data_IF_813372748661
#
_entry.id   IF_813372748661
#
_cell.length_a   1.000
_cell.length_b   1.000
_cell.length_c   1.000
_cell.angle_alpha   90.00
_cell.angle_beta   90.00
_cell.angle_gamma   90.00
#
_symmetry.space_group_name_H-M   'P 1'
#
loop_
_entity.id
_entity.type
_entity.pdbx_description
1 polymer ?
#
# COMPACT_ATOMS: atom_id res chain seq x y z
N UNK A 1 17.67 -3.52 5.83
CA UNK A 1 15.91 -3.62 6.33
C UNK A 1 15.44 -2.73 5.54
N UNK A 2 13.92 -3.82 5.61
CA UNK A 2 13.13 -3.40 4.84
C UNK A 2 11.88 -1.89 5.93
N UNK A 3 12.22 -1.00 4.94
CA UNK A 3 11.28 0.61 5.73
C UNK A 3 9.86 0.64 4.42
N UNK A 4 8.80 -0.02 4.75
CA UNK A 4 6.83 0.77 4.19
C UNK A 4 6.98 1.88 3.85
N UNK A 5 7.27 3.04 4.67
CA UNK A 5 7.31 4.44 4.52
C UNK A 5 7.98 4.76 2.80
N UNK A 6 7.37 5.72 2.57
CA UNK A 6 8.23 6.01 0.87
C UNK A 6 7.43 6.12 -0.06
N UNK A 7 7.67 6.11 -1.25
CA UNK A 7 7.65 5.80 -2.85
C UNK A 7 7.54 4.86 -3.18
N UNK A 8 6.39 3.86 -3.83
CA UNK A 8 6.86 2.70 -4.60
C UNK A 8 6.07 2.48 -5.58
N UNK A 9 6.65 1.67 -6.77
CA UNK A 9 6.28 1.50 -8.30
C UNK A 9 5.92 0.13 -8.10
N UNK A 10 4.43 -0.72 -8.52
CA UNK A 10 4.69 -1.85 -8.93
C UNK A 10 4.77 -2.68 -10.22
N UNK A 11 4.91 -3.24 -10.88
CA UNK A 11 5.07 -3.86 -12.28
C UNK A 11 4.65 -3.05 -13.50
N UNK A 12 2.79 -3.48 -12.99
CA UNK A 12 2.01 -2.10 -13.74
C UNK A 12 2.04 -0.66 -13.90
N UNK A 13 3.27 0.03 -13.22
CA UNK A 13 3.12 1.54 -13.17
C UNK A 13 2.42 2.17 -12.09
N UNK A 14 1.69 1.44 -11.07
CA UNK A 14 0.96 2.26 -10.33
C UNK A 14 1.45 2.44 -9.37
N UNK A 15 1.05 3.68 -8.69
CA UNK A 15 2.03 4.18 -7.95
C UNK A 15 1.99 4.01 -6.40
N UNK A 16 2.13 4.73 -5.30
CA UNK A 16 1.73 4.46 -3.92
C UNK A 16 3.00 4.91 -2.87
N UNK A 17 2.26 6.12 -1.86
CA UNK A 17 2.81 6.62 -1.30
C UNK A 17 2.79 6.03 0.20
N UNK A 18 3.25 5.70 1.12
CA UNK A 18 2.93 4.94 2.44
C UNK A 18 3.88 6.28 3.37
N UNK A 19 2.91 6.91 4.14
CA UNK A 19 3.34 7.70 5.21
C UNK A 19 4.05 6.94 6.28
N UNK A 20 4.92 7.40 7.23
CA UNK A 20 5.66 7.15 8.27
C UNK A 20 4.49 5.95 9.26
N UNK A 21 5.09 4.80 9.24
CA UNK A 21 4.71 4.00 10.07
C UNK A 21 4.74 3.94 11.21
N UNK A 22 3.41 4.02 12.08
CA UNK A 22 3.57 4.63 13.69
C UNK A 22 3.63 2.89 14.61
N UNK A 23 4.18 3.59 15.82
CA UNK A 23 4.52 2.26 16.69
C UNK A 23 3.76 1.36 17.04
N UNK A 24 2.79 1.80 17.03
CA UNK A 24 1.65 0.49 16.42
C UNK A 24 1.50 -0.60 15.39
N UNK A 25 2.27 -0.35 14.19
CA UNK A 25 2.43 -0.68 12.94
C UNK A 25 1.87 -0.23 12.35
N UNK A 26 0.72 0.64 12.05
CA UNK A 26 -0.53 0.82 11.13
C UNK A 26 0.17 2.52 10.85
N UNK A 27 -0.43 2.55 9.46
CA UNK A 27 0.05 3.43 7.88
C UNK A 27 -0.62 3.80 7.33
N UNK A 28 -0.81 5.07 6.66
CA UNK A 28 -1.98 5.74 5.58
C UNK A 28 -0.66 5.58 4.54
N UNK A 29 -1.33 6.01 3.74
CA UNK A 29 -1.35 6.61 2.18
C UNK A 29 -1.86 6.85 1.21
N UNK A 30 -1.51 6.49 -0.03
CA UNK A 30 -2.39 7.07 -1.34
C UNK A 30 -2.10 5.83 -2.59
N UNK A 31 -2.67 5.76 -3.09
CA UNK A 31 -2.65 4.52 -4.26
C UNK A 31 -3.37 4.73 -5.49
N UNK A 32 -2.02 5.06 -6.68
CA UNK A 32 -2.42 5.96 -7.91
C UNK A 32 -2.33 4.68 -8.93
N UNK A 33 -3.16 4.13 -9.11
CA UNK A 33 -3.69 2.13 -10.37
C UNK A 33 -3.00 2.78 -11.66
N UNK A 34 -2.54 2.38 -11.99
CA UNK A 34 -2.06 2.67 -13.54
C UNK A 34 -3.69 2.16 -14.14
N UNK A 35 -4.01 1.07 -14.23
CA UNK A 35 -5.48 0.01 -14.41
C UNK A 35 -6.66 0.16 -13.71
N UNK A 36 -7.42 0.46 -14.24
CA UNK A 36 -9.42 0.51 -13.81
C UNK A 36 -9.82 -0.27 -14.93
N UNK A 37 -10.88 -1.28 -14.00
CA UNK A 37 -11.93 -1.78 -14.72
C UNK A 37 -13.48 -1.04 -15.47
N UNK A 38 -13.09 0.22 -14.21
CA UNK A 38 -14.16 1.21 -14.91
C UNK A 38 -14.56 1.87 -15.85
N UNK A 39 -13.62 2.00 -16.59
CA UNK A 39 -13.32 2.81 -17.45
C UNK A 39 -13.19 4.44 -17.55
N UNK A 40 -13.19 5.02 -15.86
CA UNK A 40 -13.01 5.99 -15.78
C UNK A 40 -11.78 6.14 -15.12
N UNK A 41 -11.25 7.51 -15.51
CA UNK A 41 -10.11 7.80 -15.32
C UNK A 41 -9.94 7.80 -13.60
N UNK A 42 -8.19 6.96 -13.73
CA UNK A 42 -8.20 6.57 -12.65
C UNK A 42 -7.45 8.02 -11.28
N UNK A 43 -7.89 8.19 -10.17
CA UNK A 43 -7.56 8.66 -9.52
C UNK A 43 -6.67 8.32 -7.70
N UNK A 44 -5.98 9.06 -7.72
CA UNK A 44 -5.14 9.02 -6.54
C UNK A 44 -6.27 8.30 -5.37
N UNK A 45 -5.83 7.37 -4.50
CA UNK A 45 -6.91 6.90 -3.87
C UNK A 45 -6.22 6.62 -2.33
N UNK A 46 -7.46 6.76 -1.38
CA UNK A 46 -6.52 6.95 0.00
C UNK A 46 -6.14 5.23 0.06
N UNK A 47 -5.13 4.98 1.14
CA UNK A 47 -5.00 3.35 1.35
C UNK A 47 -4.70 3.33 3.10
N UNK A 48 -5.23 2.42 3.73
CA UNK A 48 -4.46 2.40 4.98
C UNK A 48 -4.33 0.91 5.64
N UNK A 49 -3.35 0.61 6.38
CA UNK A 49 -2.86 -0.64 6.48
C UNK A 49 -1.83 -1.12 8.07
N UNK A 50 -1.44 -2.22 8.06
CA UNK A 50 -0.81 -2.20 9.06
C UNK A 50 0.59 -2.99 9.17
N UNK A 51 1.55 -2.81 9.46
CA UNK A 51 2.79 -3.93 9.56
C UNK A 51 3.13 -4.58 10.57
N UNK A 52 3.74 -5.66 10.92
CA UNK A 52 3.67 -6.31 12.27
C UNK A 52 5.48 -5.82 12.19
N UNK A 53 5.23 -5.61 13.54
CA UNK A 53 6.68 -5.51 13.95
C UNK A 53 7.67 -6.29 13.76
N UNK A 54 9.11 -5.77 13.50
CA UNK A 54 10.30 -6.32 13.12
C UNK A 54 10.29 -7.59 14.45
N UNK A 55 10.57 -8.75 14.13
CA UNK A 55 10.69 -9.82 14.93
C UNK A 55 12.65 -10.16 14.96
N UNK A 56 12.80 -11.26 15.96
CA UNK A 56 14.07 -11.48 15.58
C UNK A 56 14.20 -12.70 14.35
N UNK A 57 14.98 -12.10 12.98
CA UNK A 57 15.53 -13.08 11.95
C UNK A 57 14.35 -12.92 10.73
N UNK A 58 13.12 -11.97 10.78
CA UNK A 58 12.10 -11.92 9.62
C UNK A 58 11.80 -10.87 9.35
N UNK A 59 11.30 -10.53 8.21
CA UNK A 59 11.19 -9.80 7.23
C UNK A 59 9.56 -9.13 8.01
N UNK A 60 9.05 -8.14 8.35
CA UNK A 60 7.76 -7.75 8.58
C UNK A 60 6.68 -8.02 7.29
N UNK A 61 5.61 -8.41 7.60
CA UNK A 61 4.26 -8.93 6.71
C UNK A 61 4.00 -7.76 6.98
N UNK A 62 2.70 -7.26 6.01
CA UNK A 62 2.35 -6.20 5.78
C UNK A 62 1.21 -6.44 5.05
N UNK A 63 -0.26 -5.90 5.32
CA UNK A 63 -1.69 -5.59 4.69
C UNK A 63 -1.72 -4.52 4.68
N UNK A 64 -3.21 -3.64 3.60
CA UNK A 64 -3.57 -2.46 3.57
C UNK A 64 -4.63 -2.62 2.84
N UNK A 65 -5.90 -2.16 2.90
CA UNK A 65 -6.96 -1.63 1.93
C UNK A 65 -6.76 -0.73 1.40
N UNK A 66 -7.57 -0.51 0.03
CA UNK A 66 -7.18 0.84 -0.74
C UNK A 66 -8.80 1.16 -0.95
N UNK A 67 -9.07 1.64 -0.58
CA UNK A 67 -10.57 2.24 -0.55
C UNK A 67 -10.58 3.33 -2.08
N UNK A 68 -11.28 2.95 -3.41
CA UNK A 68 -11.15 3.64 -4.48
C UNK A 68 -11.88 4.88 -4.48
N UNK A 69 -11.43 6.21 -4.61
CA UNK A 69 -12.33 7.32 -4.11
C UNK A 69 -12.68 8.09 -5.93
N UNK A 70 -14.04 8.25 -5.39
CA UNK A 70 -14.22 9.27 -6.83
C UNK A 70 -14.64 8.66 -8.25
N UNK A 71 -14.24 7.12 -8.40
CA UNK A 71 -14.19 6.54 -10.22
C UNK A 71 -14.45 4.62 -9.59
N UNK A 72 -14.72 4.75 -8.55
CA UNK A 72 -15.11 3.00 -8.09
C UNK A 72 -15.94 3.17 -6.88
N UNK A 73 -16.89 2.02 -6.92
CA UNK A 73 -17.36 2.21 -5.03
C UNK A 73 -16.33 0.61 -4.45
N UNK A 74 -15.24 -0.42 -5.13
CA UNK A 74 -14.84 -1.14 -5.02
C UNK A 74 -13.90 -0.85 -3.86
N UNK A 75 -12.89 -1.90 -3.01
CA UNK A 75 -12.58 -1.62 -1.99
C UNK A 75 -11.37 -2.74 -2.53
N UNK A 76 -9.69 -2.56 -2.50
CA UNK A 76 -9.39 -3.66 -2.73
C UNK A 76 -8.29 -3.98 -1.51
N UNK A 77 -7.49 -5.07 -1.21
CA UNK A 77 -7.09 -5.81 -0.23
C UNK A 77 -5.36 -5.96 -0.77
N UNK A 78 -4.19 -5.47 -0.35
CA UNK A 78 -3.05 -6.07 -0.28
C UNK A 78 -2.26 -6.49 0.83
N UNK A 79 -1.81 -7.82 0.66
CA UNK A 79 -0.93 -8.57 1.91
C UNK A 79 0.37 -8.92 1.43
N UNK A 80 1.28 -9.02 2.30
CA UNK A 80 2.88 -9.32 1.68
C UNK A 80 3.64 -8.77 2.20
N UNK A 81 5.15 -9.23 2.01
CA UNK A 81 6.16 -9.13 2.76
C UNK A 81 7.46 -8.10 1.92
N UNK A 82 7.79 -7.57 2.33
CA UNK A 82 8.77 -7.01 2.20
C UNK A 82 10.08 -7.31 2.28
N UNK A 83 10.79 -7.86 1.50
CA UNK A 83 12.36 -8.15 1.40
C UNK A 83 14.22 -6.99 0.57
N UNK A 84 15.00 -7.79 1.55
CA UNK A 84 16.27 -7.12 0.91
C UNK A 84 16.78 -8.04 0.70
N UNK A 85 17.66 -8.30 -0.98
CA UNK A 85 18.50 -8.84 -1.03
C UNK A 85 20.04 -8.53 -0.26
#
# INVERSE_FOLDING_TARGET
QCQLSGLWRNEQDSLMEISAVRNDGGFQGKYLTRVTLAGSCARASPLSGAQQQPGEGGWPTFAFSVRWDKFSNATTAFAGQCFVD
#
